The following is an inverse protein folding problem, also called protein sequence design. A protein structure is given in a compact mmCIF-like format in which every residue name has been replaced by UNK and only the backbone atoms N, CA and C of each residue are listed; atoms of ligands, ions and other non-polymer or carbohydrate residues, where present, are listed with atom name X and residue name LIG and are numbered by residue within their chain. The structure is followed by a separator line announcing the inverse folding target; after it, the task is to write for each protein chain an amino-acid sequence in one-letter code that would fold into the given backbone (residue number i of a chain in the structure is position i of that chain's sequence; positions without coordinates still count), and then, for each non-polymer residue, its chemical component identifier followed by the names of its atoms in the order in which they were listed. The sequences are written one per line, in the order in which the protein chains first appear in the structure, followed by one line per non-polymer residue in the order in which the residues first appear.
data_IF_557365948886
#
_entry.id   IF_557365948886
#
_cell.length_a   1.000
_cell.length_b   1.000
_cell.length_c   1.000
_cell.angle_alpha   90.00
_cell.angle_beta   90.00
_cell.angle_gamma   90.00
#
_symmetry.space_group_name_H-M   'P 1'
#
loop_
_entity.id
_entity.type
_entity.pdbx_description
1 polymer ?
#
# COMPACT_ATOMS: atom_id res chain seq x y z
N UNK A 1 34.25 0.44 -4.54
CA UNK A 1 34.23 1.26 -5.27
C UNK A 1 34.01 2.57 -4.86
N UNK A 2 34.88 3.40 -4.85
CA UNK A 2 34.92 4.80 -4.19
C UNK A 2 33.79 5.53 -4.99
N UNK A 3 33.32 6.37 -4.37
CA UNK A 3 32.01 7.10 -4.61
C UNK A 3 32.08 8.11 -4.89
N UNK A 4 33.36 9.12 -5.35
CA UNK A 4 34.02 9.81 -5.31
C UNK A 4 34.37 10.48 -7.02
N UNK A 5 33.79 9.55 -8.26
CA UNK A 5 34.12 10.01 -9.47
C UNK A 5 32.88 9.80 -10.35
N UNK A 6 32.10 10.08 -9.92
CA UNK A 6 30.79 10.84 -10.58
C UNK A 6 30.95 12.08 -11.26
N UNK A 7 31.12 12.26 -12.63
CA UNK A 7 31.41 13.63 -12.89
C UNK A 7 30.35 14.40 -13.02
N UNK A 8 30.74 15.76 -12.24
CA UNK A 8 29.33 16.39 -12.00
C UNK A 8 29.11 17.52 -13.39
N UNK A 9 28.94 16.55 -14.65
CA UNK A 9 28.75 17.70 -15.36
C UNK A 9 27.42 17.42 -16.14
N UNK A 10 26.50 18.66 -15.76
CA UNK A 10 24.95 18.59 -16.62
C UNK A 10 24.23 17.43 -15.43
N UNK A 11 23.43 17.89 -14.67
CA UNK A 11 22.53 17.62 -14.11
C UNK A 11 22.32 19.34 -14.14
N UNK A 12 21.70 19.37 -15.37
CA UNK A 12 21.06 20.97 -16.02
C UNK A 12 20.08 21.30 -14.33
N UNK A 13 20.78 22.70 -13.98
CA UNK A 13 19.65 22.88 -12.40
C UNK A 13 17.52 22.42 -13.18
N UNK A 14 17.26 21.84 -12.17
CA UNK A 14 15.50 21.77 -12.01
C UNK A 14 15.36 23.27 -11.68
N UNK A 15 14.32 23.65 -12.97
CA UNK A 15 13.61 24.98 -12.48
C UNK A 15 12.51 24.56 -11.89
N UNK A 16 11.98 25.44 -11.10
CA UNK A 16 10.42 24.86 -10.19
C UNK A 16 9.77 26.28 -10.75
N UNK A 17 8.13 25.78 -10.93
CA UNK A 17 7.15 26.72 -10.99
C UNK A 17 6.46 26.47 -9.71
N UNK A 18 5.56 27.54 -9.34
CA UNK A 18 4.43 27.36 -8.73
C UNK A 18 3.20 27.76 -9.16
N UNK A 19 2.38 27.02 -9.34
CA UNK A 19 0.87 26.89 -10.23
C UNK A 19 0.33 27.63 -9.23
N UNK A 20 0.21 29.07 -9.61
CA UNK A 20 -0.79 30.11 -9.04
C UNK A 20 -2.74 30.21 -9.36
N UNK A 21 -3.06 29.24 -10.38
CA UNK A 21 -3.98 29.66 -10.67
C UNK A 21 -4.20 27.99 -10.72
N UNK A 22 -6.05 27.93 -10.06
CA UNK A 22 -6.56 26.30 -9.84
C UNK A 22 -6.12 25.64 -11.21
N UNK A 23 -5.99 24.50 -11.43
CA UNK A 23 -5.65 23.39 -12.52
C UNK A 23 -6.63 22.25 -11.99
N UNK A 24 -7.29 21.36 -13.18
CA UNK A 24 -8.11 20.45 -12.71
C UNK A 24 -7.48 19.45 -11.83
N UNK A 25 -6.32 19.53 -12.21
CA UNK A 25 -5.62 18.25 -11.43
C UNK A 25 -5.26 18.38 -9.85
N UNK A 26 -5.09 20.08 -9.67
CA UNK A 26 -5.03 20.69 -8.04
C UNK A 26 -3.11 20.59 -8.21
N UNK A 27 -2.49 20.48 -9.36
CA UNK A 27 -1.14 20.35 -9.18
C UNK A 27 -0.92 22.23 -8.47
N UNK A 28 0.46 21.92 -7.80
CA UNK A 28 0.54 23.16 -6.97
C UNK A 28 2.11 23.37 -7.20
N UNK A 29 2.96 22.85 -8.45
CA UNK A 29 4.32 22.43 -8.49
C UNK A 29 4.92 21.99 -9.34
N UNK A 30 5.37 22.50 -10.29
CA UNK A 30 5.83 21.91 -11.83
C UNK A 30 7.10 22.05 -11.99
N UNK A 31 8.34 20.70 -12.24
CA UNK A 31 9.32 20.39 -12.41
C UNK A 31 9.83 20.72 -13.47
N UNK A 32 10.95 21.31 -14.41
CA UNK A 32 11.55 21.12 -15.78
C UNK A 32 13.09 20.73 -15.90
N UNK A 33 13.23 20.71 -16.63
CA UNK A 33 15.07 20.65 -16.84
C UNK A 33 15.32 21.99 -17.91
N UNK A 34 15.91 22.63 -17.32
CA UNK A 34 16.58 23.97 -18.05
C UNK A 34 16.71 23.72 -19.37
N UNK A 35 16.95 22.62 -19.79
CA UNK A 35 17.68 22.47 -21.71
C UNK A 35 16.44 22.05 -22.33
N UNK A 36 15.25 21.70 -21.57
CA UNK A 36 14.15 21.59 -23.20
C UNK A 36 13.58 23.11 -23.26
N UNK A 37 14.69 23.63 -24.33
CA UNK A 37 14.81 24.82 -24.87
C UNK A 37 13.43 24.66 -25.91
N UNK A 38 12.09 24.62 -25.06
CA UNK A 38 11.59 25.91 -26.04
C UNK A 38 11.87 26.90 -25.83
N UNK A 39 12.15 27.91 -27.32
CA UNK A 39 12.97 29.02 -26.91
C UNK A 39 12.40 29.53 -25.47
N UNK A 40 13.38 30.43 -25.09
CA UNK A 40 13.43 31.21 -23.52
C UNK A 40 12.59 32.46 -23.77
N UNK A 41 12.55 32.49 -25.03
CA UNK A 41 11.75 34.00 -25.33
C UNK A 41 10.20 33.50 -25.44
N UNK A 42 9.59 32.30 -25.95
CA UNK A 42 8.15 32.03 -25.81
C UNK A 42 7.81 31.69 -24.22
N UNK A 43 8.83 30.74 -23.55
CA UNK A 43 8.10 30.60 -22.50
C UNK A 43 8.24 31.90 -21.42
N UNK A 44 8.66 33.37 -21.27
CA UNK A 44 8.88 34.07 -20.53
C UNK A 44 7.58 35.24 -20.88
N UNK A 45 7.38 35.16 -22.50
CA UNK A 45 6.02 35.85 -23.23
C UNK A 45 4.76 35.05 -22.75
N UNK A 46 5.06 33.69 -23.10
CA UNK A 46 3.71 33.00 -22.90
C UNK A 46 2.91 33.08 -20.93
N UNK A 47 3.76 33.22 -20.42
CA UNK A 47 3.44 33.08 -19.18
C UNK A 47 3.43 34.43 -18.30
N UNK A 48 3.58 35.45 -19.06
CA UNK A 48 3.37 36.90 -18.43
C UNK A 48 1.65 37.76 -19.15
N UNK A 49 1.67 37.01 -20.57
CA UNK A 49 0.80 37.40 -21.48
C UNK A 49 -0.14 36.37 -21.91
N UNK A 50 -1.10 36.39 -21.38
CA UNK A 50 -2.49 35.96 -21.63
C UNK A 50 -3.02 34.75 -21.98
N UNK A 51 -4.16 33.57 -21.90
CA UNK A 51 -4.38 32.41 -21.60
C UNK A 51 -4.22 31.64 -21.57
N UNK A 52 -4.51 31.32 -20.44
CA UNK A 52 -4.42 29.31 -20.15
C UNK A 52 -3.73 28.63 -20.99
N UNK A 53 -2.81 28.24 -20.27
CA UNK A 53 -2.06 26.87 -20.01
C UNK A 53 -3.02 25.58 -19.71
N UNK A 54 -3.27 25.37 -21.38
CA UNK A 54 -4.27 24.37 -21.43
C UNK A 54 -3.19 23.18 -20.91
N UNK A 55 -3.48 22.50 -19.86
CA UNK A 55 -2.80 21.55 -19.26
C UNK A 55 -2.82 20.56 -20.74
N UNK A 56 -1.01 20.50 -20.79
CA UNK A 56 -0.54 19.67 -21.24
C UNK A 56 -1.39 18.26 -21.11
N UNK A 57 -1.61 17.24 -22.24
CA UNK A 57 -2.56 15.62 -21.86
C UNK A 57 -1.40 15.38 -21.17
N UNK A 58 -1.68 14.33 -19.96
CA UNK A 58 -1.18 13.68 -19.46
C UNK A 58 -1.08 12.07 -20.04
N UNK A 59 0.14 11.27 -20.78
CA UNK A 59 -0.04 10.49 -21.16
C UNK A 59 0.09 9.37 -19.78
N UNK A 60 0.57 9.35 -19.14
CA UNK A 60 1.38 8.14 -17.82
C UNK A 60 1.46 9.03 -16.94
N UNK A 61 0.61 8.23 -15.49
CA UNK A 61 1.05 8.36 -14.07
C UNK A 61 1.88 7.51 -13.45
N UNK A 62 2.41 7.92 -12.64
CA UNK A 62 3.71 7.11 -11.45
C UNK A 62 3.40 7.46 -10.30
N UNK A 63 3.56 6.85 -9.11
CA UNK A 63 3.14 7.43 -7.92
C UNK A 63 4.59 6.67 -7.09
N UNK A 64 5.45 8.18 -6.61
CA UNK A 64 7.13 8.19 -6.26
C UNK A 64 6.30 8.52 -4.83
N UNK A 65 7.24 7.61 -3.70
CA UNK A 65 6.75 8.29 -2.29
C UNK A 65 7.96 9.17 -1.52
N UNK A 66 7.69 10.39 -0.76
CA UNK A 66 8.70 11.10 -0.35
C UNK A 66 9.80 11.23 -0.54
N UNK A 67 10.20 9.83 0.23
CA UNK A 67 11.63 9.54 0.99
C UNK A 67 12.45 8.13 0.26
N UNK A 68 11.58 7.86 -1.34
CA UNK A 68 12.09 7.02 -2.32
C UNK A 68 13.13 7.69 -3.06
N UNK A 69 13.85 6.96 -3.76
CA UNK A 69 13.63 8.09 -5.71
C UNK A 69 13.66 6.81 -6.69
N UNK A 70 13.47 6.93 -8.31
CA UNK A 70 13.44 6.16 -9.09
C UNK A 70 15.02 6.57 -10.23
N UNK A 71 15.32 5.00 -10.79
CA UNK A 71 16.58 5.17 -11.35
C UNK A 71 16.32 6.37 -12.51
N UNK A 72 17.35 6.64 -12.98
CA UNK A 72 17.38 7.97 -14.00
C UNK A 72 16.72 7.27 -15.57
N UNK A 73 17.26 5.97 -15.78
CA UNK A 73 16.81 5.56 -17.07
C UNK A 73 15.05 4.59 -17.13
N UNK A 74 14.32 5.04 -15.59
CA UNK A 74 13.02 4.63 -15.25
C UNK A 74 12.11 4.86 -16.59
N UNK A 75 12.22 6.14 -16.70
CA UNK A 75 10.59 7.01 -17.38
C UNK A 75 11.43 6.11 -18.90
N UNK A 76 12.33 6.10 -19.15
CA UNK A 76 12.71 6.34 -20.42
C UNK A 76 12.69 5.06 -21.17
N UNK A 77 13.19 4.05 -20.27
CA UNK A 77 12.70 2.62 -20.18
C UNK A 77 11.31 2.36 -20.49
N UNK A 78 10.65 2.76 -19.38
CA UNK A 78 9.35 1.86 -19.96
C UNK A 78 8.50 3.21 -21.16
N UNK A 79 8.99 3.88 -21.77
CA UNK A 79 8.58 4.35 -22.53
C UNK A 79 8.70 3.59 -23.98
N UNK A 80 10.29 3.49 -23.76
CA UNK A 80 10.85 2.59 -24.88
C UNK A 80 10.08 1.31 -25.09
N UNK A 81 9.85 0.69 -23.93
CA UNK A 81 9.58 -1.07 -23.91
C UNK A 81 7.91 -1.07 -24.30
N UNK A 82 7.34 0.16 -23.96
CA UNK A 82 5.89 0.52 -24.59
C UNK A 82 5.79 1.32 -25.78
N UNK A 83 6.56 1.30 -26.78
CA UNK A 83 6.99 2.37 -27.56
C UNK A 83 5.37 2.55 -28.97
N UNK A 84 4.50 0.83 -28.66
CA UNK A 84 3.47 0.91 -29.51
C UNK A 84 1.90 1.14 -28.46
N UNK A 85 2.16 1.51 -27.56
CA UNK A 85 1.29 2.10 -26.71
C UNK A 85 0.47 0.60 -26.13
N UNK A 86 0.72 -0.45 -25.80
CA UNK A 86 0.16 -1.56 -25.80
C UNK A 86 -0.43 -2.17 -24.65
N UNK A 87 0.70 -1.25 -23.47
CA UNK A 87 0.17 -1.54 -22.16
C UNK A 87 -0.48 -0.61 -21.68
N UNK A 88 -1.41 -0.88 -20.88
CA UNK A 88 -2.30 -0.18 -19.69
C UNK A 88 -1.46 -0.02 -18.61
N UNK A 89 -0.44 -0.87 -17.92
CA UNK A 89 0.45 -0.89 -16.57
C UNK A 89 1.86 -1.41 -17.59
N UNK A 90 2.62 -0.54 -17.26
CA UNK A 90 3.80 -1.05 -17.01
C UNK A 90 4.34 -1.45 -15.60
N UNK A 91 4.66 -2.86 -15.20
CA UNK A 91 5.02 -3.03 -13.91
C UNK A 91 6.68 -3.33 -14.03
N UNK A 92 7.03 -2.57 -13.00
CA UNK A 92 8.86 -2.64 -12.73
C UNK A 92 9.02 -3.12 -11.53
N UNK A 93 10.03 -3.38 -11.48
CA UNK A 93 10.98 -4.04 -10.23
C UNK A 93 11.55 -3.13 -9.34
N UNK A 94 11.29 -3.37 -7.73
CA UNK A 94 11.67 -2.55 -6.56
C UNK A 94 13.35 -2.81 -6.34
N UNK A 95 14.02 -2.09 -5.80
CA UNK A 95 15.46 -2.32 -5.36
C UNK A 95 15.26 -1.41 -4.04
N UNK A 96 15.54 -2.78 -2.78
CA UNK A 96 15.63 -2.32 -1.03
C UNK A 96 16.75 -1.63 -1.38
N UNK A 97 16.48 -0.38 -0.20
CA UNK A 97 17.86 0.32 0.23
C UNK A 97 17.43 -0.03 1.79
N UNK A 98 18.59 -0.31 2.47
CA UNK A 98 18.70 -0.99 4.27
C UNK A 98 19.17 0.95 4.79
N UNK A 99 17.97 1.75 4.98
CA UNK A 99 18.55 2.83 5.45
C UNK A 99 18.52 3.04 7.25
N UNK A 100 19.91 2.75 7.99
CA UNK A 100 20.10 2.46 9.52
C UNK A 100 19.49 1.59 10.24
N UNK A 101 18.90 0.20 9.34
CA UNK A 101 18.59 -1.06 10.03
C UNK A 101 19.46 -2.26 9.16
N UNK A 102 19.01 -3.28 9.83
CA UNK A 102 19.78 -4.66 9.64
C UNK A 102 19.39 -5.18 7.86
N UNK A 103 20.15 -5.34 7.37
CA UNK A 103 19.81 -5.99 5.75
C UNK A 103 18.55 -7.01 5.91
N UNK A 104 17.88 -7.39 4.81
CA UNK A 104 16.98 -8.57 5.22
C UNK A 104 16.77 -8.95 3.75
N UNK A 105 16.58 -10.56 3.62
CA UNK A 105 16.42 -10.83 2.21
C UNK A 105 14.95 -10.39 1.92
N UNK A 106 14.70 -9.94 1.02
CA UNK A 106 12.98 -9.43 0.92
C UNK A 106 13.07 -9.99 -0.52
N UNK A 107 11.99 -10.64 -0.91
CA UNK A 107 11.22 -10.75 -2.76
C UNK A 107 10.29 -9.99 -2.45
N UNK A 108 10.62 -9.22 -4.09
CA UNK A 108 9.50 -8.54 -4.70
C UNK A 108 7.97 -9.75 -5.40
N UNK A 109 6.86 -9.14 -5.39
CA UNK A 109 5.98 -10.19 -6.19
C UNK A 109 6.53 -10.57 -7.52
N UNK A 110 7.56 -9.60 -8.49
CA UNK A 110 7.61 -10.13 -9.71
C UNK A 110 9.25 -11.63 -9.58
N UNK A 111 10.39 -11.22 -8.87
CA UNK A 111 11.05 -12.09 -8.37
C UNK A 111 10.58 -13.44 -7.89
N UNK A 112 9.12 -13.39 -7.09
CA UNK A 112 8.70 -14.60 -6.53
C UNK A 112 7.95 -15.24 -7.61
N UNK A 113 7.34 -14.51 -8.49
CA UNK A 113 6.59 -14.92 -10.09
C UNK A 113 7.45 -15.52 -11.50
N UNK A 114 8.74 -15.32 -10.97
CA UNK A 114 10.20 -15.45 -11.59
C UNK A 114 10.23 -14.96 -12.87
N UNK A 115 9.52 -13.60 -13.07
CA UNK A 115 9.38 -12.71 -14.72
C UNK A 115 11.06 -12.61 -14.35
N UNK A 116 11.99 -13.33 -15.49
CA UNK A 116 13.39 -12.65 -16.28
C UNK A 116 13.52 -11.98 -17.31
N UNK A 117 12.34 -11.52 -18.24
CA UNK A 117 12.84 -11.00 -19.37
C UNK A 117 11.06 -9.90 -19.38
N UNK A 118 11.60 -9.32 -20.16
CA UNK A 118 10.04 -8.12 -20.51
C UNK A 118 9.22 -9.10 -21.08
N UNK A 119 7.82 -8.92 -20.52
CA UNK A 119 6.95 -9.98 -20.62
C UNK A 119 4.98 -9.26 -20.38
N UNK A 120 4.55 -9.08 -21.58
CA UNK A 120 2.84 -8.79 -21.71
C UNK A 120 2.55 -9.95 -20.97
N UNK A 121 1.36 -9.58 -20.19
CA UNK A 121 0.19 -10.37 -19.15
C UNK A 121 -0.82 -9.80 -19.38
N UNK A 122 -1.63 -10.99 -19.21
CA UNK A 122 -3.48 -10.38 -19.12
C UNK A 122 -3.33 -10.60 -17.45
N UNK A 123 -4.82 -9.79 -17.17
CA UNK A 123 -5.18 -10.21 -15.63
C UNK A 123 -5.49 -11.70 -15.31
N UNK A 124 -5.85 -12.63 -16.31
CA UNK A 124 -5.58 -13.95 -15.80
C UNK A 124 -4.72 -14.49 -15.21
N UNK A 125 -3.41 -13.81 -16.17
CA UNK A 125 -2.16 -14.90 -15.96
C UNK A 125 -1.48 -13.88 -14.25
N UNK A 126 -1.99 -12.35 -14.65
CA UNK A 126 -1.52 -12.09 -13.24
C UNK A 126 -2.21 -12.28 -12.06
N UNK A 127 -3.12 -12.92 -12.20
CA UNK A 127 -4.23 -13.65 -10.83
C UNK A 127 -3.58 -15.36 -10.65
N UNK A 128 -3.19 -15.76 -11.99
CA UNK A 128 -2.97 -16.75 -11.48
C UNK A 128 -1.05 -16.75 -11.13
N UNK A 129 -0.50 -16.15 -11.04
CA UNK A 129 0.95 -16.28 -10.61
C UNK A 129 0.71 -15.27 -9.29
N UNK A 130 -0.12 -14.84 -9.07
CA UNK A 130 -0.36 -14.12 -7.78
C UNK A 130 -0.94 -15.42 -6.89
N UNK A 131 -1.57 -16.05 -6.46
CA UNK A 131 -2.33 -17.37 -6.15
C UNK A 131 -1.23 -18.02 -5.93
N UNK A 132 -0.27 -18.39 -7.26
CA UNK A 132 1.05 -18.86 -7.01
C UNK A 132 1.78 -18.54 -6.10
N UNK A 133 2.13 -17.21 -5.75
CA UNK A 133 2.83 -16.77 -4.71
C UNK A 133 2.74 -17.34 -2.97
N UNK A 134 1.39 -17.53 -2.71
CA UNK A 134 0.50 -17.81 -1.93
C UNK A 134 0.47 -17.05 -1.27
N UNK A 135 0.66 -15.49 -1.37
CA UNK A 135 0.66 -14.21 -0.75
C UNK A 135 -1.44 -13.81 -0.49
N UNK A 136 -1.46 -13.62 0.71
CA UNK A 136 -2.81 -13.63 0.74
C UNK A 136 -3.52 -12.11 0.34
N UNK A 137 -2.72 -11.26 -0.03
CA UNK A 137 -3.32 -10.37 -0.56
C UNK A 137 -2.30 -9.75 -2.04
N UNK A 138 -2.63 -9.08 -2.53
CA UNK A 138 -2.06 -7.92 -3.62
C UNK A 138 -1.98 -6.47 -3.58
N UNK A 139 -1.18 -5.58 -3.29
CA UNK A 139 -0.93 -4.55 -2.94
C UNK A 139 0.25 -3.49 -3.69
N UNK A 140 -0.22 -2.93 -5.11
CA UNK A 140 0.82 -1.86 -5.40
C UNK A 140 0.01 -0.58 -5.84
N UNK A 141 1.33 0.18 -5.71
CA UNK A 141 1.15 1.37 -6.28
C UNK A 141 2.60 1.85 -6.35
N UNK A 142 3.48 1.70 -5.93
CA UNK A 142 4.94 1.63 -6.41
C UNK A 142 5.65 0.86 -7.62
N UNK A 143 5.92 1.03 -8.37
CA UNK A 143 6.78 -0.08 -9.24
C UNK A 143 5.98 0.23 -10.43
N UNK A 144 4.78 1.25 -10.63
CA UNK A 144 3.73 1.27 -11.71
C UNK A 144 4.38 2.34 -12.54
N UNK A 145 3.67 2.32 -14.00
CA UNK A 145 3.48 3.59 -14.63
C UNK A 145 1.95 3.00 -15.33
N UNK A 146 1.46 3.75 -15.31
CA UNK A 146 -0.45 3.71 -15.21
C UNK A 146 -0.67 4.58 -16.70
N UNK A 147 -0.98 4.19 -17.87
CA UNK A 147 -1.86 4.51 -19.44
C UNK A 147 -2.74 5.30 -18.17
N UNK A 148 -2.96 6.99 -18.06
CA UNK A 148 -3.89 8.15 -17.60
C UNK A 148 -4.95 7.78 -18.23
N UNK A 149 -5.45 7.86 -19.29
CA UNK A 149 -6.54 7.39 -20.26
C UNK A 149 -6.99 6.43 -19.69
N UNK A 150 -6.42 5.43 -19.33
CA UNK A 150 -6.70 3.96 -19.10
C UNK A 150 -7.11 4.38 -17.43
N UNK A 151 -6.62 5.14 -16.70
CA UNK A 151 -6.86 5.16 -15.11
C UNK A 151 -8.38 6.14 -15.07
N UNK A 152 -8.67 7.22 -15.79
CA UNK A 152 -9.63 7.93 -16.16
C UNK A 152 -10.87 7.02 -16.42
N UNK A 153 -10.90 6.50 -17.81
CA UNK A 153 -11.81 5.32 -18.16
C UNK A 153 -11.90 4.55 -16.69
N UNK A 154 -11.47 3.72 -16.03
CA UNK A 154 -12.18 3.20 -14.92
C UNK A 154 -12.49 3.96 -13.41
N UNK A 155 -11.92 5.26 -13.69
CA UNK A 155 -12.66 5.87 -12.53
C UNK A 155 -12.01 5.67 -10.98
N UNK A 156 -10.22 5.21 -11.49
CA UNK A 156 -10.08 4.46 -10.08
C UNK A 156 -9.72 5.41 -9.47
N UNK A 157 -9.76 5.71 -8.01
CA UNK A 157 -9.18 6.33 -6.91
C UNK A 157 -9.29 5.54 -5.82
N UNK A 158 -7.58 6.35 -4.98
CA UNK A 158 -7.72 6.17 -3.86
C UNK A 158 -8.69 5.76 -2.62
N UNK A 159 -9.28 5.06 -1.86
CA UNK A 159 -10.29 4.84 -0.77
C UNK A 159 -9.51 5.58 0.53
N UNK A 160 -10.29 6.77 0.54
CA UNK A 160 -9.69 7.55 1.84
C UNK A 160 -9.71 7.40 3.01
N UNK A 161 -8.80 7.79 3.80
CA UNK A 161 -8.57 7.27 5.01
C UNK A 161 -8.67 5.79 5.96
N UNK A 162 -8.00 5.06 4.83
CA UNK A 162 -7.41 3.86 5.43
C UNK A 162 -6.45 3.39 5.39
N UNK A 163 -6.06 2.41 6.39
CA UNK A 163 -4.45 1.62 5.56
C UNK A 163 -4.62 0.39 4.89
N UNK A 164 -3.44 0.28 3.95
CA UNK A 164 -3.17 -0.47 2.97
C UNK A 164 -4.43 -0.31 1.79
N UNK A 165 -4.73 0.96 1.48
CA UNK A 165 -5.15 1.57 0.23
C UNK A 165 -4.75 1.23 -0.80
N UNK A 166 -3.57 0.77 -1.35
CA UNK A 166 -3.16 0.40 -2.47
C UNK A 166 -3.73 -1.17 -2.69
N UNK A 167 -3.35 -2.14 -1.41
CA UNK A 167 -4.62 -3.37 -1.90
C UNK A 167 -5.73 -2.72 -2.25
N UNK A 168 -6.25 -2.23 -2.40
CA UNK A 168 -7.97 -2.11 -3.28
C UNK A 168 -7.61 -1.59 -4.19
N UNK A 169 -6.85 -0.19 -4.16
CA UNK A 169 -6.41 0.65 -5.48
C UNK A 169 -5.52 -0.65 -6.61
N UNK A 170 -4.63 -1.22 -6.09
CA UNK A 170 -4.33 -2.17 -6.91
C UNK A 170 -4.87 -3.32 -7.80
N UNK A 171 -5.83 -3.89 -6.63
CA UNK A 171 -6.46 -5.01 -7.13
C UNK A 171 -7.24 -4.56 -8.13
N UNK A 172 -8.11 -3.68 -8.23
CA UNK A 172 -8.99 -2.70 -8.84
C UNK A 172 -7.87 -2.72 -10.49
N UNK A 173 -7.34 -2.01 -10.42
CA UNK A 173 -6.14 -1.49 -11.63
C UNK A 173 -5.74 -2.93 -12.31
N UNK A 174 -4.82 -3.95 -11.49
CA UNK A 174 -4.74 -4.99 -12.45
C UNK A 174 -6.17 -6.02 -13.21
N UNK A 175 -6.86 -5.89 -12.03
CA UNK A 175 -8.30 -6.64 -13.03
C UNK A 175 -9.02 -6.16 -14.43
N UNK A 176 -9.02 -4.50 -14.19
CA UNK A 176 -9.58 -3.91 -15.51
C UNK A 176 -8.26 -3.69 -16.50
N UNK A 177 -7.13 -3.55 -16.03
CA UNK A 177 -6.47 -3.53 -17.61
C UNK A 177 -6.51 -4.99 -18.41
N UNK A 178 -6.31 -4.79 -19.88
CA UNK A 178 -6.26 -5.81 -20.95
C UNK A 178 -4.82 -5.84 -20.63
N UNK A 179 -3.75 -5.27 -20.96
CA UNK A 179 -2.54 -5.72 -21.39
C UNK A 179 -1.47 -4.69 -20.22
N UNK A 180 -0.79 -5.69 -19.87
CA UNK A 180 -0.01 -5.55 -18.40
C UNK A 180 2.03 -5.59 -18.82
N UNK A 181 2.79 -5.12 -19.33
CA UNK A 181 3.77 -5.03 -19.65
C UNK A 181 4.57 -5.54 -18.23
N UNK A 182 5.45 -6.41 -18.15
CA UNK A 182 6.50 -6.29 -16.90
C UNK A 182 7.33 -6.61 -17.67
N UNK A 183 7.91 -5.82 -16.33
CA UNK A 183 9.70 -5.15 -16.73
C UNK A 183 10.65 -5.92 -15.35
N UNK A 184 11.62 -6.41 -15.61
CA UNK A 184 12.51 -7.40 -14.47
C UNK A 184 13.33 -6.30 -13.88
N UNK A 185 13.65 -5.01 -14.66
CA UNK A 185 14.58 -4.11 -14.43
C UNK A 185 14.30 -3.28 -12.84
N UNK A 186 15.17 -3.40 -11.95
CA UNK A 186 15.07 -2.40 -10.77
C UNK A 186 15.08 -0.94 -11.33
N UNK A 187 14.10 -0.79 -10.96
CA UNK A 187 14.10 0.91 -11.17
C UNK A 187 13.52 1.72 -10.44
N UNK A 188 12.69 1.24 -9.44
CA UNK A 188 12.10 2.09 -7.80
C UNK A 188 12.92 1.85 -6.51
N UNK A 189 13.52 2.80 -6.35
CA UNK A 189 14.34 2.64 -5.12
C UNK A 189 13.17 2.54 -3.41
N UNK A 190 13.04 1.51 -3.48
CA UNK A 190 12.77 1.94 -1.97
C UNK A 190 13.45 1.47 -0.42
N UNK A 191 13.18 2.60 -0.01
CA UNK A 191 14.02 3.74 1.51
C UNK A 191 13.68 2.57 2.56
N UNK A 192 13.73 0.99 3.02
CA UNK A 192 13.68 0.76 4.68
C UNK A 192 14.39 1.46 5.65
N UNK A 193 13.41 2.18 6.37
CA UNK A 193 14.47 2.92 7.67
C UNK A 193 13.61 2.48 8.84
N UNK A 194 14.15 2.87 9.71
CA UNK A 194 13.10 2.84 11.82
C UNK A 194 12.46 4.06 11.52
N UNK A 195 11.31 3.26 12.07
CA UNK A 195 10.16 4.39 12.16
C UNK A 195 9.10 4.17 11.01
N UNK A 196 9.56 3.84 9.94
CA UNK A 196 8.81 3.96 9.19
C UNK A 196 7.38 3.60 9.66
N UNK A 197 6.04 4.03 9.11
CA UNK A 197 4.72 3.36 8.84
C UNK A 197 4.49 1.88 9.21
N UNK A 198 4.81 1.28 8.05
CA UNK A 198 5.23 -0.09 7.71
C UNK A 198 5.79 -1.06 8.82
N UNK A 199 7.09 -0.07 9.70
CA UNK A 199 7.38 -1.42 10.86
C UNK A 199 6.54 -1.25 11.81
N UNK A 200 5.48 -2.58 12.14
CA UNK A 200 4.90 -2.72 12.55
C UNK A 200 5.24 -3.01 14.27
N UNK A 201 6.42 -2.44 14.45
CA UNK A 201 6.97 -2.02 16.18
C UNK A 201 6.48 -1.21 16.51
N UNK A 202 6.72 0.01 16.31
CA UNK A 202 6.58 1.50 16.84
C UNK A 202 4.75 1.74 16.75
N UNK A 203 4.50 1.97 18.54
CA UNK A 203 3.31 2.98 18.51
C UNK A 203 3.53 4.33 18.06
N UNK A 204 2.40 4.57 17.18
CA UNK A 204 3.17 5.78 16.39
C UNK A 204 2.27 6.88 17.88
N UNK A 205 2.95 7.50 18.22
CA UNK A 205 2.82 8.82 19.50
C UNK A 205 1.53 9.53 18.94
N UNK A 206 1.52 10.03 17.55
CA UNK A 206 0.67 11.01 16.70
C UNK A 206 -0.40 10.17 16.07
N UNK A 207 -1.62 10.58 16.05
CA UNK A 207 -2.43 9.63 15.28
C UNK A 207 -2.40 10.50 13.97
N UNK A 208 -2.58 10.55 12.49
CA UNK A 208 -3.51 11.16 11.44
C UNK A 208 -4.18 12.19 11.74
N UNK A 209 -3.96 13.20 11.49
CA UNK A 209 -5.24 13.96 11.60
C UNK A 209 -6.76 14.10 10.73
N UNK A 210 -6.73 12.73 10.11
CA UNK A 210 -8.26 12.48 9.78
C UNK A 210 -9.18 11.12 11.08
N UNK A 211 -7.87 10.72 11.32
CA UNK A 211 -8.27 10.00 12.73
C UNK A 211 -8.76 11.25 14.24
N UNK A 212 -8.46 12.04 14.26
CA UNK A 212 -8.65 13.32 15.25
C UNK A 212 -10.53 12.94 15.67
N UNK A 213 -10.73 13.00 14.64
CA UNK A 213 -12.83 13.06 14.63
C UNK A 213 -12.95 11.73 15.59
N UNK A 214 -12.66 10.18 15.65
CA UNK A 214 -12.78 8.94 15.94
C UNK A 214 -11.98 8.80 17.56
N UNK A 215 -10.90 9.65 17.63
CA UNK A 215 -10.50 9.82 19.02
C UNK A 215 -11.39 9.69 20.23
N UNK A 216 -12.54 10.59 20.23
CA UNK A 216 -13.50 10.33 21.57
C UNK A 216 -14.11 9.28 21.22
N UNK A 217 -14.14 8.47 20.59
CA UNK A 217 -14.98 7.14 21.12
C UNK A 217 -14.32 6.17 21.44
N UNK A 218 -12.91 6.52 21.59
CA UNK A 218 -11.83 5.62 22.39
C UNK A 218 -11.44 6.47 23.29
N UNK A 219 -12.02 7.11 24.11
CA UNK A 219 -11.54 8.30 25.78
C UNK A 219 -10.08 8.58 25.34
N UNK A 220 -9.73 9.27 24.29
CA UNK A 220 -8.43 9.93 24.19
C UNK A 220 -7.22 8.48 23.83
N UNK A 221 -7.49 7.84 23.69
CA UNK A 221 -6.87 6.59 23.53
C UNK A 221 -6.45 6.38 21.62
N UNK A 222 -4.97 7.18 21.57
CA UNK A 222 -4.50 6.73 20.44
C UNK A 222 -4.40 5.29 19.95
N UNK A 223 -3.73 4.38 20.58
CA UNK A 223 -3.69 3.13 20.25
C UNK A 223 -4.75 2.42 19.98
N UNK A 224 -5.54 2.49 20.32
CA UNK A 224 -7.00 2.14 20.09
C UNK A 224 -7.65 2.93 18.73
N UNK A 225 -7.43 3.76 18.81
CA UNK A 225 -8.00 4.07 17.52
C UNK A 225 -7.08 3.36 16.62
N UNK A 226 -5.50 3.64 16.71
CA UNK A 226 -4.89 3.00 15.17
C UNK A 226 -5.63 1.25 14.88
N UNK A 227 -5.55 1.02 16.29
CA UNK A 227 -5.99 -0.44 16.37
C UNK A 227 -7.57 -0.62 15.18
N UNK A 228 -8.51 0.36 15.73
CA UNK A 228 -9.93 0.42 15.52
C UNK A 228 -9.29 0.88 13.57
N UNK A 229 -8.80 1.50 13.13
CA UNK A 229 -8.26 2.30 11.88
C UNK A 229 -7.74 0.83 11.10
N UNK A 230 -7.08 -0.32 11.63
CA UNK A 230 -6.42 -1.10 10.78
C UNK A 230 -7.42 -2.20 10.69
N UNK A 231 -8.38 -2.04 11.49
CA UNK A 231 -9.90 -2.93 11.18
C UNK A 231 -10.42 -2.88 10.35
N UNK A 232 -10.67 -1.45 10.44
CA UNK A 232 -12.58 -0.78 9.80
C UNK A 232 -11.47 -0.50 8.31
N UNK A 233 -10.17 -0.55 8.45
CA UNK A 233 -9.53 -0.47 6.84
C UNK A 233 -10.03 -1.91 6.19
N UNK A 234 -9.35 -2.96 6.95
CA UNK A 234 -9.71 -4.61 6.33
C UNK A 234 -11.30 -4.68 6.35
N UNK A 235 -11.65 -4.38 7.07
CA UNK A 235 -13.21 -4.32 6.99
C UNK A 235 -13.45 -3.45 5.30
N UNK A 236 -13.29 -2.55 4.98
CA UNK A 236 -13.36 -1.57 3.96
C UNK A 236 -13.70 -1.97 2.52
N UNK A 237 -11.56 -2.50 2.60
CA UNK A 237 -11.48 -3.40 1.67
C UNK A 237 -12.30 -4.40 1.06
N UNK A 238 -12.72 -5.17 2.43
CA UNK A 238 -13.43 -6.87 1.90
C UNK A 238 -14.67 -6.21 1.07
N UNK A 239 -15.28 -5.23 1.78
CA UNK A 239 -16.34 -4.48 1.16
C UNK A 239 -16.60 -4.20 0.18
N UNK A 240 -15.64 -3.16 -0.25
CA UNK A 240 -15.58 -2.61 -1.42
C UNK A 240 -14.97 -3.73 -2.77
N UNK A 241 -14.07 -4.31 -2.12
CA UNK A 241 -13.33 -5.52 -3.62
C UNK A 241 -14.57 -6.76 -3.41
N UNK A 242 -15.77 -6.78 -2.20
CA UNK A 242 -17.09 -7.43 -2.82
C UNK A 242 -17.86 -6.68 -3.77
N UNK A 243 -18.35 -5.31 -3.18
CA UNK A 243 -18.95 -4.69 -4.46
C UNK A 243 -18.42 -4.74 -5.57
N UNK A 244 -17.17 -4.28 -6.01
CA UNK A 244 -16.20 -4.49 -7.35
C UNK A 244 -16.72 -5.53 -7.98
N UNK A 245 -16.58 -6.83 -7.41
CA UNK A 245 -16.51 -8.09 -7.72
C UNK A 245 -18.24 -8.75 -8.84
N UNK A 246 -18.69 -7.84 -8.12
CA UNK A 246 -20.68 -8.28 -8.50
C UNK A 246 -20.67 -7.57 -9.35
N UNK A 247 -20.08 -5.83 -9.59
CA UNK A 247 -20.29 -5.54 -10.83
C UNK A 247 -19.16 -5.63 -12.02
N UNK A 248 -18.15 -6.12 -11.43
CA UNK A 248 -17.62 -6.53 -12.33
C UNK A 248 -17.35 -7.26 -13.37
N UNK A 249 -16.72 -6.87 -15.03
CA UNK A 249 -17.51 -7.44 -16.09
C UNK A 249 -17.26 -8.82 -16.37
N UNK A 250 -15.88 -9.01 -16.72
CA UNK A 250 -15.22 -10.83 -16.53
C UNK A 250 -15.57 -11.47 -15.14
N UNK A 251 -16.83 -11.88 -15.17
CA UNK A 251 -16.97 -13.21 -13.83
C UNK A 251 -16.28 -14.49 -13.67
N UNK A 252 -15.49 -15.17 -14.70
CA UNK A 252 -14.58 -15.72 -14.48
C UNK A 252 -13.42 -15.27 -13.77
N UNK A 253 -12.89 -14.39 -14.00
CA UNK A 253 -11.78 -13.86 -13.40
C UNK A 253 -12.18 -13.15 -12.30
N UNK A 254 -13.36 -12.55 -11.73
CA UNK A 254 -14.30 -12.23 -10.31
C UNK A 254 -14.50 -13.09 -9.69
N UNK A 255 -14.94 -14.68 -9.83
CA UNK A 255 -15.16 -16.22 -9.53
C UNK A 255 -13.35 -16.70 -8.88
N UNK A 256 -12.11 -16.45 -9.32
CA UNK A 256 -11.29 -16.87 -9.04
C UNK A 256 -10.90 -15.84 -8.22
N UNK A 257 -10.53 -14.57 -8.14
CA UNK A 257 -10.48 -13.62 -7.34
C UNK A 257 -11.05 -14.28 -6.20
N UNK A 258 -12.68 -14.23 -6.11
CA UNK A 258 -13.31 -14.35 -4.98
C UNK A 258 -12.73 -15.39 -4.10
N UNK A 259 -12.74 -16.86 -4.53
CA UNK A 259 -11.88 -17.88 -4.55
C UNK A 259 -10.56 -17.57 -3.37
N UNK A 260 -9.99 -16.94 -4.37
CA UNK A 260 -8.42 -17.00 -3.63
C UNK A 260 -8.07 -15.70 -2.37
N UNK A 261 -8.41 -14.73 -2.54
CA UNK A 261 -8.51 -13.48 -1.60
C UNK A 261 -9.85 -13.13 -0.81
N UNK A 262 -10.67 -13.15 -0.97
CA UNK A 262 -11.90 -12.42 -0.26
C UNK A 262 -12.58 -13.44 1.09
N UNK A 263 -11.50 -15.22 1.00
CA UNK A 263 -11.49 -16.03 2.20
C UNK A 263 -10.68 -15.18 3.61
N UNK A 264 -9.65 -14.62 2.82
CA UNK A 264 -8.77 -13.27 4.18
C UNK A 264 -9.37 -12.32 4.32
N UNK A 265 -9.53 -11.71 2.98
CA UNK A 265 -10.61 -10.53 3.61
C UNK A 265 -11.53 -10.31 4.68
N UNK A 266 -12.60 -11.89 4.64
CA UNK A 266 -13.56 -11.84 5.22
C UNK A 266 -13.37 -12.35 6.77
N UNK A 267 -12.10 -12.77 6.89
CA UNK A 267 -11.09 -13.20 8.12
C UNK A 267 -10.73 -11.84 8.96
N UNK A 268 -10.06 -11.23 7.83
CA UNK A 268 -9.55 -9.28 8.75
C UNK A 268 -10.58 -9.07 9.28
N UNK A 269 -12.03 -8.78 8.61
CA UNK A 269 -13.22 -8.18 9.50
C UNK A 269 -13.52 -8.45 11.17
N UNK A 270 -12.94 -10.08 11.04
CA UNK A 270 -13.76 -10.04 12.61
C UNK A 270 -12.61 -9.67 13.20
N UNK A 271 -11.38 -8.94 13.23
CA UNK A 271 -10.55 -7.85 14.33
C UNK A 271 -11.79 -6.31 14.55
N UNK A 272 -12.83 -5.98 13.91
CA UNK A 272 -13.49 -5.23 14.10
C UNK A 272 -14.40 -5.88 15.39
N UNK A 273 -14.26 -6.90 15.83
CA UNK A 273 -15.34 -7.37 16.82
C UNK A 273 -14.84 -6.94 17.85
N UNK A 274 -13.03 -7.28 17.88
CA UNK A 274 -12.39 -6.96 18.62
C UNK A 274 -12.04 -5.60 19.58
N UNK A 275 -12.55 -4.64 19.07
CA UNK A 275 -12.79 -3.09 18.99
C UNK A 275 -13.89 -2.93 20.02
N UNK A 276 -13.70 -2.12 21.09
CA UNK A 276 -14.71 -1.39 21.63
C UNK A 276 -15.77 -0.47 21.29
N UNK A 277 -15.70 0.17 19.78
CA UNK A 277 -16.55 0.98 19.52
C UNK A 277 -16.38 0.51 17.97
N UNK A 278 -17.34 0.84 17.12
CA UNK A 278 -17.68 0.81 15.45
C UNK A 278 -18.41 2.75 15.34
N UNK A 279 -17.56 3.33 15.41
CA UNK A 279 -18.45 4.77 15.02
C UNK A 279 -18.41 4.90 13.45
N UNK A 280 -17.90 3.80 12.63
CA UNK A 280 -18.25 3.89 11.10
C UNK A 280 -19.09 2.58 10.62
N UNK A 281 -19.99 1.89 12.26
CA UNK A 281 -20.85 1.09 11.87
C UNK A 281 -20.96 0.32 11.01
N UNK A 282 -19.50 -0.31 10.54
CA UNK A 282 -19.31 -1.13 9.92
C UNK A 282 -19.99 -2.81 10.37
N UNK A 283 -19.80 -3.37 11.48
CA UNK A 283 -20.43 -4.40 11.92
C UNK A 283 -21.43 -5.41 11.39
N UNK A 284 -22.84 -4.37 11.11
CA UNK A 284 -23.82 -5.24 10.49
C UNK A 284 -23.91 -5.36 9.00
N UNK A 285 -22.86 -5.21 8.30
CA UNK A 285 -22.62 -4.83 7.10
C UNK A 285 -21.54 -6.73 7.17
N UNK A 286 -21.23 -6.92 8.24
CA UNK A 286 -20.23 -8.30 8.46
C UNK A 286 -21.15 -9.38 7.63
N UNK A 287 -22.67 -9.84 7.45
CA UNK A 287 -23.15 -10.70 7.14
C UNK A 287 -22.71 -11.39 5.52
N UNK A 288 -22.56 -9.99 4.54
CA UNK A 288 -22.07 -10.26 3.06
C UNK A 288 -21.00 -11.23 3.32
N UNK A 289 -20.33 -11.02 4.61
CA UNK A 289 -18.66 -12.21 4.13
C UNK A 289 -18.63 -13.33 4.80
N UNK A 290 -19.86 -13.71 5.28
CA UNK A 290 -20.14 -14.86 5.63
C UNK A 290 -19.81 -16.13 4.96
N UNK A 291 -20.62 -15.87 4.07
CA UNK A 291 -20.36 -17.46 2.84
C UNK A 291 -18.61 -17.40 2.33
N UNK A 292 -17.83 -16.42 2.64
CA UNK A 292 -16.68 -16.60 2.45
C UNK A 292 -15.36 -17.32 3.62
N UNK A 293 -16.49 -17.89 4.56
CA UNK A 293 -15.99 -18.14 6.22
C UNK A 293 -16.52 -19.14 6.33
N UNK A 294 -17.01 -20.05 5.74
CA UNK A 294 -17.87 -21.65 5.70
C UNK A 294 -16.40 -22.08 5.84
N UNK A 295 -15.78 -22.19 4.35
CA UNK A 295 -14.70 -23.18 4.38
C UNK A 295 -13.56 -23.02 4.51
N UNK A 296 -13.46 -21.75 5.44
CA UNK A 296 -12.36 -20.98 5.81
C UNK A 296 -11.52 -21.76 6.64
N UNK A 297 -10.30 -21.57 6.85
CA UNK A 297 -9.58 -22.66 8.46
C UNK A 297 -9.60 -21.28 9.34
N UNK A 298 -10.80 -20.99 10.20
CA UNK A 298 -10.34 -21.01 11.34
C UNK A 298 -10.46 -21.50 12.77
N UNK A 299 -9.49 -20.60 13.95
CA UNK A 299 -9.17 -20.51 15.15
C UNK A 299 -10.97 -20.83 15.78
N UNK A 300 -11.14 -21.67 16.92
CA UNK A 300 -11.91 -21.24 17.99
C UNK A 300 -12.73 -20.22 18.28
N UNK A 301 -11.56 -19.52 18.57
CA UNK A 301 -12.02 -18.41 18.64
C UNK A 301 -12.69 -17.31 17.51
N UNK A 302 -12.16 -17.53 16.65
CA UNK A 302 -12.60 -16.41 15.05
C UNK A 302 -14.33 -17.47 14.70
N UNK A 303 -14.02 -19.01 15.14
CA UNK A 303 -15.48 -19.48 14.82
C UNK A 303 -16.60 -18.76 15.52
N UNK A 304 -16.33 -18.47 16.93
CA UNK A 304 -17.30 -17.56 17.90
C UNK A 304 -17.47 -16.52 17.13
N UNK A 305 -16.64 -15.68 16.81
CA UNK A 305 -16.65 -14.70 16.06
C UNK A 305 -17.68 -14.51 14.81
N UNK A 306 -17.33 -15.50 13.99
CA UNK A 306 -17.89 -15.24 12.67
C UNK A 306 -19.54 -15.60 12.96
N UNK A 307 -19.38 -17.19 13.47
CA UNK A 307 -21.09 -18.04 13.27
C UNK A 307 -21.87 -17.98 14.99
N UNK A 308 -21.72 -17.52 16.22
CA UNK A 308 -22.16 -17.07 17.19
C UNK A 308 -22.48 -16.17 17.59
N UNK A 309 -23.29 -15.04 17.11
CA UNK A 309 -23.21 -13.64 17.33
C UNK A 309 -23.96 -13.49 18.70
N UNK A 310 -24.41 -14.10 19.40
CA UNK A 310 -25.01 -14.15 20.94
C UNK A 310 -23.62 -14.27 21.67
N UNK A 311 -22.93 -15.24 21.59
CA UNK A 311 -21.56 -15.81 22.17
C UNK A 311 -20.35 -14.80 21.67
N UNK A 312 -20.41 -13.43 20.75
CA UNK A 312 -19.28 -12.66 20.55
C UNK A 312 -18.97 -12.17 21.48
N UNK A 313 -19.59 -11.35 22.72
CA UNK A 313 -19.25 -10.43 23.41
C UNK A 313 -18.85 -11.03 24.43
N UNK A 314 -19.04 -12.41 24.87
CA UNK A 314 -18.33 -12.99 26.30
C UNK A 314 -17.33 -13.50 25.58
N UNK A 315 -17.02 -14.11 24.09
CA UNK A 315 -15.57 -14.69 24.08
C UNK A 315 -14.29 -13.17 23.71
N UNK A 316 -14.84 -12.32 23.43
CA UNK A 316 -14.44 -11.22 23.31
C UNK A 316 -13.48 -10.96 24.78
N UNK A 317 -14.38 -10.58 25.54
CA UNK A 317 -14.27 -10.61 26.90
C UNK A 317 -12.94 -12.10 27.18
N UNK A 318 -13.52 -12.88 27.37
CA UNK A 318 -12.43 -13.95 27.91
C UNK A 318 -10.95 -13.62 26.75
N UNK A 319 -11.16 -13.66 25.61
CA UNK A 319 -9.97 -13.05 24.62
C UNK A 319 -9.01 -12.11 25.65
N UNK A 320 -9.78 -11.01 25.95
CA UNK A 320 -9.25 -9.85 26.21
C UNK A 320 -8.29 -10.08 27.73
N UNK A 321 -8.96 -10.75 28.57
CA UNK A 321 -8.77 -11.19 29.78
C UNK A 321 -6.92 -12.01 29.30
N UNK A 322 -7.42 -13.10 28.24
CA UNK A 322 -6.27 -14.11 28.48
C UNK A 322 -5.17 -13.15 27.81
N UNK A 323 -5.58 -12.53 26.97
CA UNK A 323 -4.14 -11.59 26.23
C UNK A 323 -3.42 -10.60 27.25
N UNK A 324 -4.53 -10.22 28.61
CA UNK A 324 -3.56 -9.25 29.13
C UNK A 324 -2.90 -10.71 30.20
N UNK A 325 -3.16 -11.25 30.62
CA UNK A 325 -2.31 -12.47 31.53
C UNK A 325 -1.16 -13.01 30.43
N UNK A 326 -1.29 -13.07 29.55
CA UNK A 326 0.37 -13.29 28.76
C UNK A 326 1.01 -12.24 28.59
N UNK A 327 0.60 -10.84 28.60
CA UNK A 327 1.01 -9.90 28.81
C UNK A 327 1.79 -9.57 30.23
N UNK A 328 0.76 -10.15 31.30
CA UNK A 328 1.46 -9.98 32.57
C UNK A 328 2.85 -10.87 32.64
N UNK A 329 2.49 -12.06 32.11
CA UNK A 329 3.93 -13.46 31.88
C UNK A 329 4.84 -12.78 31.14
N UNK A 330 5.08 -12.23 29.89
CA UNK A 330 5.50 -11.53 29.15
C UNK A 330 6.80 -10.71 29.86
N UNK A 331 5.54 -9.69 30.69
CA UNK A 331 6.63 -9.03 31.32
C UNK A 331 7.09 -9.04 32.63
N UNK A 332 7.15 -10.48 33.51
CA UNK A 332 7.60 -10.97 34.14
C UNK A 332 8.64 -11.82 33.92
N UNK A 333 8.74 -12.87 32.62
CA UNK A 333 9.88 -13.31 31.98
C UNK A 333 10.90 -12.48 31.73
N UNK A 334 10.40 -11.00 31.28
CA UNK A 334 11.67 -10.02 30.89
C UNK A 334 12.36 -9.12 31.89
N UNK A 335 11.88 -8.93 32.64
CA UNK A 335 12.12 -8.44 34.57
C UNK A 335 12.97 -9.84 35.12
N UNK A 336 12.72 -10.96 35.12
CA UNK A 336 13.54 -11.97 35.62
C UNK A 336 14.55 -12.18 34.31
N UNK A 337 14.91 -11.75 33.40
CA UNK A 337 15.81 -12.11 32.04
C UNK A 337 16.57 -11.00 32.77
N UNK A 338 16.09 -9.69 33.13
CA UNK A 338 16.86 -8.44 33.44
C UNK A 338 17.88 -8.60 34.81
N UNK A 339 16.56 -9.39 35.86
CA UNK A 339 17.97 -9.13 37.08
C UNK A 339 18.88 -10.45 36.91
N UNK A 340 19.03 -11.90 35.68
CA UNK A 340 19.85 -12.25 35.47
C UNK A 340 21.07 -11.84 34.87
N UNK A 341 20.82 -10.90 34.59
CA UNK A 341 21.79 -9.84 33.20
C UNK A 341 22.59 -9.36 34.56
N UNK A 342 21.81 -8.52 35.39
CA UNK A 342 22.01 -7.45 36.78
C UNK A 342 22.98 -8.97 37.65
N UNK A 343 22.86 -9.39 37.83
CA UNK A 343 23.34 -10.76 38.70
C UNK A 343 24.99 -10.87 38.03
N UNK A 344 25.06 -10.94 36.56
CA UNK A 344 26.22 -11.87 35.97
C UNK A 344 27.14 -10.35 35.74
N UNK A 345 26.29 -9.32 35.75
CA UNK A 345 27.53 -8.13 35.95
C UNK A 345 28.04 -7.55 37.15
N UNK A 346 27.37 -7.67 38.47
CA UNK A 346 27.69 -7.86 39.67
C UNK A 346 28.60 -8.86 39.95
N UNK A 347 28.93 -10.07 39.73
CA UNK A 347 30.06 -10.96 40.15
C UNK A 347 30.80 -10.98 38.72
N UNK A 348 30.88 -10.19 38.01
CA UNK A 348 32.46 -9.79 36.84
C UNK A 348 33.02 -8.77 37.84
N UNK A 349 32.53 -8.09 38.96
CA UNK A 349 33.25 -6.86 39.37
C UNK A 349 33.75 -7.44 40.59
N UNK A 350 34.12 -8.31 41.15
CA UNK A 350 34.31 -8.77 41.93
C UNK A 350 35.91 -9.49 42.37
#
# INVERSE_FOLDING_TARGET
MDFNSLDSTSLDSLQTYEVIDSNPYHIKKVYTQANNTINSQDFQTNIESTKTTQSQPIDYIIFLDSDDYLDHACIQSCIESNINNQAQIIFYEDAYIFDGIEKQTLYTWQETCGFKKATFITPSIWLDKTIQTKADYFGVTRGVVIDFNFLQTIKLKFLNGIYHEDILFGVILFMQAKNILILPNKYYYYRLRAGSICNYGSIAVKIPFYLEKILPYFNGSTKLVSQYNLASSWALIALHTLEFLQNFADKELAQSFEKAFMPFYAKQFLLLFECRADPLNLRPKFPLLLPYLENTPLSFYERILAFHPLLRPIAVKIHHFYLWQKDLERRFRWWRKGRKVKCKLGKAAK
#
